data_IF_453087154491
#
_entry.id   IF_453087154491
#
_cell.length_a   1.000
_cell.length_b   1.000
_cell.length_c   1.000
_cell.angle_alpha   90.00
_cell.angle_beta   90.00
_cell.angle_gamma   90.00
#
_symmetry.space_group_name_H-M   'P 1'
#
loop_
_entity.id
_entity.type
_entity.pdbx_description
1 polymer ?
#
# COMPACT_ATOMS: atom_id res chain seq x y z
N UNK A 1 -2.96 49.81 -31.32
CA UNK A 1 -2.77 50.11 -30.03
C UNK A 1 -3.79 49.37 -28.89
N UNK A 2 -3.67 48.56 -28.36
CA UNK A 2 -4.35 48.12 -26.93
C UNK A 2 -4.21 48.48 -25.93
N UNK A 3 -5.46 48.87 -25.63
CA UNK A 3 -5.70 49.71 -24.00
C UNK A 3 -6.07 48.58 -23.08
N UNK A 4 -5.14 48.43 -22.04
CA UNK A 4 -5.31 47.39 -21.18
C UNK A 4 -6.62 47.35 -20.41
N UNK A 5 -7.27 46.64 -20.34
CA UNK A 5 -8.67 46.33 -19.54
C UNK A 5 -8.88 47.03 -18.04
N UNK A 6 -9.71 48.04 -17.93
CA UNK A 6 -9.87 48.35 -16.45
C UNK A 6 -9.49 47.44 -15.43
N UNK A 7 -8.67 47.48 -14.21
CA UNK A 7 -8.20 46.79 -13.12
C UNK A 7 -9.43 46.85 -12.40
N UNK A 8 -10.07 45.85 -12.16
CA UNK A 8 -11.76 45.32 -11.32
C UNK A 8 -10.62 45.43 -9.75
N UNK A 9 -11.92 46.17 -8.88
CA UNK A 9 -11.61 46.65 -7.64
C UNK A 9 -11.77 45.25 -6.89
N UNK A 10 -11.44 44.81 -6.18
CA UNK A 10 -11.67 43.73 -4.80
C UNK A 10 -12.83 43.92 -4.00
N UNK A 11 -13.86 42.84 -4.64
CA UNK A 11 -14.92 43.22 -4.32
C UNK A 11 -15.03 43.30 -2.37
N UNK A 12 -15.76 44.17 -1.90
CA UNK A 12 -15.52 44.57 -0.35
C UNK A 12 -16.74 43.05 0.29
N UNK A 13 -15.74 42.42 0.81
CA UNK A 13 -16.74 41.22 1.80
C UNK A 13 -16.01 40.04 0.90
N UNK A 14 -15.40 39.72 0.62
CA UNK A 14 -15.21 38.44 0.01
C UNK A 14 -13.89 38.04 1.90
N UNK A 15 -14.63 37.11 2.28
CA UNK A 15 -13.63 36.43 3.45
C UNK A 15 -12.51 36.00 2.98
N UNK A 16 -11.29 36.25 3.27
CA UNK A 16 -10.22 35.37 3.36
C UNK A 16 -10.13 33.89 3.67
N UNK A 17 -10.98 32.79 3.33
CA UNK A 17 -11.11 31.90 3.59
C UNK A 17 -9.96 31.09 3.70
N UNK A 18 -9.03 30.90 4.52
CA UNK A 18 -7.69 30.40 4.83
C UNK A 18 -7.27 29.26 3.81
N UNK A 19 -6.23 29.31 3.44
CA UNK A 19 -5.29 27.93 2.67
C UNK A 19 -5.36 26.89 2.87
N UNK A 20 -5.68 26.92 4.21
CA UNK A 20 -5.70 25.07 4.45
C UNK A 20 -7.17 24.69 3.94
N UNK A 21 -8.20 25.40 4.28
CA UNK A 21 -9.53 25.37 3.94
C UNK A 21 -9.41 24.94 2.24
N UNK A 22 -8.87 25.38 1.09
CA UNK A 22 -8.80 24.80 -0.21
C UNK A 22 -8.06 23.59 -0.19
N UNK A 23 -7.46 23.25 1.08
CA UNK A 23 -6.61 22.03 1.08
C UNK A 23 -7.40 20.97 1.22
N UNK A 24 -8.45 21.39 2.04
CA UNK A 24 -9.56 20.18 2.98
C UNK A 24 -10.38 19.84 1.85
N UNK A 25 -10.84 20.90 1.03
CA UNK A 25 -11.79 20.89 -0.07
C UNK A 25 -11.78 19.74 -1.29
N UNK A 26 -10.17 20.32 -1.59
CA UNK A 26 -9.95 19.41 -2.81
C UNK A 26 -9.05 17.92 -2.28
N UNK A 27 -8.68 17.77 -1.44
CA UNK A 27 -8.64 16.32 -0.85
C UNK A 27 -9.75 15.51 -0.53
N UNK A 28 -10.81 15.93 -0.40
CA UNK A 28 -12.39 15.30 -0.09
C UNK A 28 -12.93 15.39 -1.25
N UNK A 29 -12.30 15.71 -2.51
CA UNK A 29 -13.19 15.40 -3.84
C UNK A 29 -12.21 14.50 -4.20
N UNK A 30 -11.21 14.81 -4.44
CA UNK A 30 -9.73 13.67 -5.25
C UNK A 30 -9.71 12.36 -4.36
N UNK A 31 -9.85 11.96 -2.98
CA UNK A 31 -9.71 10.55 -2.76
C UNK A 31 -10.50 9.79 -3.03
N UNK A 32 -11.04 9.66 -4.68
CA UNK A 32 -11.53 8.31 -5.03
C UNK A 32 -11.58 6.78 -4.03
N UNK A 33 -12.28 6.60 -3.69
CA UNK A 33 -12.23 5.37 -3.55
C UNK A 33 -11.05 3.94 -4.32
N UNK A 34 -10.77 3.97 -3.50
CA UNK A 34 -9.79 2.72 -4.38
C UNK A 34 -10.27 1.72 -5.37
N UNK A 35 -9.65 1.50 -6.64
CA UNK A 35 -10.23 0.92 -7.66
C UNK A 35 -10.82 -0.13 -7.34
N UNK A 36 -10.75 -1.49 -6.20
CA UNK A 36 -10.35 -2.87 -5.51
C UNK A 36 -11.17 -2.50 -4.14
N UNK A 37 -11.56 -1.65 -3.96
CA UNK A 37 -12.35 -1.46 -2.59
C UNK A 37 -11.42 -2.38 -1.45
N UNK A 38 -10.03 -2.13 -1.35
CA UNK A 38 -9.58 -2.85 -0.50
C UNK A 38 -10.02 -2.58 1.09
N UNK A 39 -9.84 -3.73 1.62
CA UNK A 39 -10.05 -3.60 3.34
C UNK A 39 -9.19 -4.11 4.17
N UNK A 40 -8.68 -3.52 4.78
CA UNK A 40 -7.68 -3.80 5.44
C UNK A 40 -7.58 -4.87 6.93
N UNK A 41 -7.43 -6.12 6.97
CA UNK A 41 -7.99 -7.01 7.51
C UNK A 41 -6.88 -7.59 7.95
N UNK A 42 -7.57 -7.78 10.07
CA UNK A 42 -6.36 -8.20 10.64
C UNK A 42 -6.99 -9.67 11.07
N UNK A 43 -5.48 -10.36 10.98
CA UNK A 43 -5.23 -12.02 11.11
C UNK A 43 -4.32 -12.10 12.44
N UNK A 44 -4.83 -12.58 13.37
CA UNK A 44 -3.58 -12.09 14.76
C UNK A 44 -3.17 -10.80 15.47
N UNK A 45 -2.53 -11.01 15.92
CA UNK A 45 -1.79 -9.37 15.98
C UNK A 45 -1.69 -8.37 14.78
N UNK A 46 -1.60 -9.02 13.49
CA UNK A 46 -0.85 -8.32 12.13
C UNK A 46 -1.75 -7.70 11.18
N UNK A 47 -1.67 -6.38 10.63
CA UNK A 47 -2.91 -5.68 9.86
C UNK A 47 -1.64 -6.26 8.39
N UNK A 48 -2.99 -6.64 7.45
CA UNK A 48 -2.68 -6.45 6.10
C UNK A 48 -3.68 -5.94 5.07
N UNK A 49 -2.95 -5.23 3.73
CA UNK A 49 -3.13 -4.59 2.89
C UNK A 49 -4.40 -4.54 2.15
N UNK A 50 -4.66 -6.42 2.28
CA UNK A 50 -6.12 -6.51 1.28
C UNK A 50 -6.61 -7.94 2.17
N UNK A 51 -7.64 -7.98 1.91
CA UNK A 51 -8.93 -9.43 2.16
C UNK A 51 -7.42 -10.36 1.71
N UNK A 52 -7.02 -10.77 0.77
CA UNK A 52 -6.47 -12.00 0.24
C UNK A 52 -5.03 -12.49 1.13
N UNK A 53 -4.35 -11.26 1.55
CA UNK A 53 -3.47 -11.24 2.13
C UNK A 53 -3.59 -11.87 3.72
N UNK A 54 -4.95 -11.61 4.37
CA UNK A 54 -4.67 -11.82 5.41
C UNK A 54 -5.33 -13.62 5.17
N UNK A 55 -5.79 -13.61 4.25
CA UNK A 55 -6.28 -15.31 3.58
C UNK A 55 -4.80 -16.20 3.48
N UNK A 56 -4.32 -15.83 2.67
CA UNK A 56 -2.71 -16.34 2.60
C UNK A 56 -2.06 -16.89 4.20
N UNK A 57 -2.17 -15.63 4.70
CA UNK A 57 -1.83 -15.24 6.02
C UNK A 57 -2.84 -16.68 7.21
N UNK A 58 -3.04 -16.50 6.89
CA UNK A 58 -4.30 -17.63 7.64
C UNK A 58 -4.10 -19.23 7.25
N UNK A 59 -4.11 -19.27 6.01
CA UNK A 59 -3.99 -20.52 5.35
C UNK A 59 -2.37 -21.37 5.51
N UNK A 60 -1.33 -20.38 5.56
CA UNK A 60 -0.08 -20.38 6.47
C UNK A 60 -0.19 -20.56 7.93
N UNK A 61 -0.88 -19.96 8.70
CA UNK A 61 -0.90 -20.38 10.29
C UNK A 61 -1.43 -21.70 10.38
N UNK A 62 -2.88 -22.02 9.60
CA UNK A 62 -2.99 -23.32 9.15
C UNK A 62 -1.75 -24.74 8.89
N UNK A 63 -1.23 -24.21 8.21
CA UNK A 63 -0.41 -25.38 7.66
C UNK A 63 1.14 -25.10 8.78
N UNK A 64 1.21 -24.47 9.89
CA UNK A 64 2.23 -24.50 10.97
C UNK A 64 1.74 -25.30 11.43
N UNK A 65 -0.20 -25.62 11.98
CA UNK A 65 -0.69 -26.22 12.99
C UNK A 65 -0.58 -27.74 12.63
N UNK A 66 -0.50 -27.92 10.93
CA UNK A 66 -0.65 -29.34 10.56
C UNK A 66 0.83 -29.51 10.57
N UNK A 67 1.90 -28.91 10.80
CA UNK A 67 3.29 -29.51 10.95
C UNK A 67 3.83 -29.80 9.45
N UNK A 68 2.79 -29.26 8.56
CA UNK A 68 3.59 -28.58 6.90
C UNK A 68 4.33 -27.43 6.85
N UNK A 69 4.42 -26.65 7.59
CA UNK A 69 5.80 -25.69 7.23
C UNK A 69 5.81 -25.36 8.63
N UNK A 70 7.23 -24.87 9.46
CA UNK A 70 7.84 -24.82 9.92
C UNK A 70 7.62 -23.14 10.79
N UNK A 71 7.83 -22.10 9.55
CA UNK A 71 7.58 -20.78 9.93
C UNK A 71 7.73 -20.16 8.58
N UNK A 72 6.68 -19.21 8.37
CA UNK A 72 6.82 -18.11 7.35
C UNK A 72 7.15 -16.82 8.11
N UNK A 73 7.24 -16.04 7.05
CA UNK A 73 8.05 -14.88 6.99
C UNK A 73 7.40 -13.60 6.03
N UNK A 74 6.77 -12.52 6.87
CA UNK A 74 6.30 -11.19 5.56
C UNK A 74 6.77 -10.23 5.05
N UNK A 75 6.63 -10.07 4.12
CA UNK A 75 7.27 -8.94 3.46
C UNK A 75 8.60 -8.26 3.31
N UNK A 76 8.82 -9.60 2.66
CA UNK A 76 10.48 -9.82 2.84
C UNK A 76 11.40 -9.46 1.09
N UNK A 77 12.33 -8.63 1.67
CA UNK A 77 13.55 -8.22 0.35
C UNK A 77 14.23 -8.63 0.46
N UNK A 78 14.32 -8.92 -0.76
CA UNK A 78 15.69 -10.07 -1.57
C UNK A 78 15.91 -8.99 -2.82
N UNK A 79 17.70 -8.56 -2.60
CA UNK A 79 18.05 -7.76 -3.22
C UNK A 79 18.73 -8.61 -4.17
N UNK A 80 18.69 -8.28 -6.20
CA UNK A 80 18.54 -8.82 -6.52
C UNK A 80 20.14 -8.07 -7.41
N UNK A 81 21.03 -9.12 -7.59
CA UNK A 81 22.49 -8.61 -7.65
C UNK A 81 23.03 -9.64 -9.38
N UNK A 82 23.32 -9.06 -9.84
CA UNK A 82 24.10 -9.76 -11.07
C UNK A 82 25.07 -9.31 -11.62
N UNK A 83 26.13 -10.29 -11.40
CA UNK A 83 27.52 -10.64 -11.61
C UNK A 83 28.29 -9.34 -10.83
N UNK A 84 27.51 -9.53 -9.94
CA UNK A 84 28.24 -8.22 -7.91
C UNK A 84 27.30 -7.31 -8.44
N UNK A 85 26.78 -6.66 -9.36
CA UNK A 85 26.37 -5.50 -9.43
C UNK A 85 24.75 -5.23 -9.01
N UNK A 86 24.51 -4.30 -7.62
CA UNK A 86 22.93 -4.55 -7.70
C UNK A 86 22.26 -3.48 -8.65
N UNK A 87 21.06 -4.39 -9.03
CA UNK A 87 20.24 -3.47 -9.76
C UNK A 87 18.75 -2.91 -8.72
N UNK A 88 18.35 -4.09 -7.92
CA UNK A 88 17.27 -3.59 -7.52
C UNK A 88 16.78 -4.64 -6.52
N UNK A 89 15.77 -3.79 -5.37
CA UNK A 89 15.39 -4.76 -4.11
C UNK A 89 13.89 -5.14 -5.33
N UNK A 90 13.85 -6.46 -5.14
CA UNK A 90 12.38 -7.08 -4.76
C UNK A 90 11.84 -7.54 -3.58
N UNK A 91 10.20 -7.29 -3.62
CA UNK A 91 9.65 -7.16 -2.45
C UNK A 91 8.84 -8.75 -3.12
N UNK A 92 8.96 -9.42 -1.45
CA UNK A 92 7.59 -10.45 -1.79
C UNK A 92 7.03 -10.21 -0.35
N UNK A 93 5.96 -11.00 -0.65
CA UNK A 93 4.32 -10.91 0.27
C UNK A 93 5.00 -11.61 1.50
N UNK A 94 5.22 -12.83 1.13
CA UNK A 94 5.31 -13.98 2.19
C UNK A 94 6.58 -14.81 1.60
N UNK A 95 7.10 -15.06 2.58
CA UNK A 95 7.95 -16.61 2.38
C UNK A 95 7.64 -17.84 3.72
N UNK A 96 7.42 -19.64 3.28
CA UNK A 96 7.30 -19.97 3.86
C UNK A 96 8.86 -21.31 3.99
N UNK A 97 8.74 -21.90 4.67
CA UNK A 97 9.93 -22.29 5.56
C UNK A 97 8.96 -24.18 5.38
N UNK A 98 9.16 -25.08 4.34
CA UNK A 98 8.77 -26.40 4.60
C UNK A 98 9.34 -26.97 5.78
N UNK A 99 8.54 -28.43 6.16
CA UNK A 99 9.63 -29.30 7.33
C UNK A 99 10.76 -30.03 6.80
N UNK A 100 11.38 -29.71 5.28
CA UNK A 100 12.35 -29.99 4.66
C UNK A 100 13.70 -28.81 4.56
N UNK A 101 13.03 -28.02 5.10
CA UNK A 101 13.73 -26.53 5.16
C UNK A 101 13.96 -26.14 3.40
N UNK A 102 12.89 -26.31 2.49
CA UNK A 102 12.50 -25.45 1.35
C UNK A 102 11.99 -24.29 1.42
N UNK A 103 12.31 -23.17 0.77
CA UNK A 103 11.98 -22.06 0.69
C UNK A 103 10.85 -21.71 0.24
N UNK A 104 9.49 -21.75 0.00
CA UNK A 104 8.10 -21.36 -0.62
C UNK A 104 8.07 -20.00 -0.62
N UNK A 105 8.39 -19.52 -2.11
CA UNK A 105 7.91 -18.05 -2.17
C UNK A 105 6.61 -17.47 -2.48
N UNK A 106 5.78 -16.66 -1.67
CA UNK A 106 4.10 -16.69 -1.93
C UNK A 106 4.06 -15.56 -2.60
N UNK A 107 3.37 -14.72 -3.65
CA UNK A 107 3.07 -13.25 -3.82
C UNK A 107 1.36 -13.69 -3.54
N UNK A 108 1.08 -12.64 -3.07
CA UNK A 108 -0.57 -12.16 -2.86
C UNK A 108 -1.35 -11.23 -3.47
N UNK A 109 -0.86 -10.89 -4.87
CA UNK A 109 -1.61 -9.99 -5.50
C UNK A 109 -3.01 -10.05 -5.73
N UNK A 110 -4.27 -8.74 -5.58
CA UNK A 110 -5.71 -8.68 -5.79
C UNK A 110 -5.50 -8.16 -7.27
#
# INVERSE_FOLDING_TARGET
>A
MFKPDPKLKPIEGATKVPASSYRQMGLKAFRTKSKYKNVSTEYGEKKYDSKLEAKVAQDLGWQIKSGDILKWERQVKIPLRVNGVFIANYYIDFIATDKHGQRIYIKSRA
#
